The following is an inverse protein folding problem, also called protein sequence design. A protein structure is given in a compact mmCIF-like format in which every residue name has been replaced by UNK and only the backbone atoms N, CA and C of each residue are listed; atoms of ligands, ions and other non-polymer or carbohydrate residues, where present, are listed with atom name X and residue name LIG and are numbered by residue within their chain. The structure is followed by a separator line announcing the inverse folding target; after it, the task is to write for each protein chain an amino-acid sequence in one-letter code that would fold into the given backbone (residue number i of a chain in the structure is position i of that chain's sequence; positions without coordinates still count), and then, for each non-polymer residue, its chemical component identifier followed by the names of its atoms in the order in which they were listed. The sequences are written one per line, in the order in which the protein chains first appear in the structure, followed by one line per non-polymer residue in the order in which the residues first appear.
data_IF_234714438736
#
_entry.id   IF_234714438736
#
_cell.length_a   1.000
_cell.length_b   1.000
_cell.length_c   1.000
_cell.angle_alpha   90.00
_cell.angle_beta   90.00
_cell.angle_gamma   90.00
#
_symmetry.space_group_name_H-M   'P 1'
#
loop_
_entity.id
_entity.type
_entity.pdbx_description
1 polymer ?
#
# COMPACT_ATOMS: atom_id res chain seq x y z
N UNK A 1 61.84 2.07 26.97
CA UNK A 1 60.60 2.77 27.63
C UNK A 1 59.78 2.56 26.51
N UNK A 2 60.23 3.51 25.04
CA UNK A 2 59.47 3.33 23.99
C UNK A 2 58.54 2.56 23.17
N UNK A 3 59.10 1.07 23.25
CA UNK A 3 58.37 0.18 22.43
C UNK A 3 57.00 -0.24 23.24
N UNK A 4 56.89 -0.74 24.94
CA UNK A 4 56.28 -1.24 25.51
C UNK A 4 55.07 -0.27 25.48
N UNK A 5 55.05 0.84 25.61
CA UNK A 5 54.32 2.05 25.66
C UNK A 5 53.26 2.16 24.27
N UNK A 6 54.18 1.53 23.10
CA UNK A 6 53.52 1.80 21.62
C UNK A 6 52.43 0.53 21.51
N UNK A 7 52.67 -0.61 22.22
CA UNK A 7 52.15 -1.83 22.01
C UNK A 7 50.39 -1.95 22.87
N UNK A 8 51.05 -1.27 24.21
CA UNK A 8 49.60 -1.11 24.98
C UNK A 8 48.91 0.15 24.18
N UNK A 9 49.55 1.03 23.52
CA UNK A 9 48.62 2.06 22.92
C UNK A 9 47.66 1.20 22.08
N UNK A 10 48.23 0.24 21.33
CA UNK A 10 47.67 -0.50 19.76
C UNK A 10 46.54 -0.94 20.67
N UNK A 11 47.45 -1.92 21.78
CA UNK A 11 45.95 -3.09 22.26
C UNK A 11 44.73 -2.10 22.60
N UNK A 12 44.69 -0.61 23.36
CA UNK A 12 43.68 -0.03 23.82
C UNK A 12 43.09 0.37 22.95
N UNK A 13 43.80 1.26 21.43
CA UNK A 13 42.69 0.79 20.62
C UNK A 13 42.13 0.14 19.92
N UNK A 14 42.68 -1.22 19.99
CA UNK A 14 41.66 -2.45 19.43
C UNK A 14 41.04 -2.98 20.51
N UNK A 15 40.85 -2.50 21.46
CA UNK A 15 40.07 -3.03 22.81
C UNK A 15 39.09 -1.86 22.65
N UNK A 16 39.18 -0.29 22.82
CA UNK A 16 38.32 0.40 22.56
C UNK A 16 37.31 0.45 20.91
N UNK A 17 38.18 -0.57 20.02
CA UNK A 17 37.18 -0.37 18.47
C UNK A 17 36.04 -1.38 18.52
N UNK A 18 36.80 -2.57 19.51
CA UNK A 18 35.80 -3.88 20.07
C UNK A 18 34.62 -3.31 20.87
N UNK A 19 34.90 -2.51 21.81
CA UNK A 19 33.84 -1.88 22.36
C UNK A 19 32.97 -1.17 22.04
N UNK A 20 33.68 -0.22 20.79
CA UNK A 20 32.48 0.21 20.13
C UNK A 20 31.98 -0.10 19.38
N UNK A 21 32.13 -1.54 18.79
CA UNK A 21 31.60 -2.60 17.74
C UNK A 21 30.49 -3.11 18.60
N UNK A 22 31.20 -3.55 20.13
CA UNK A 22 30.34 -4.27 21.14
C UNK A 22 29.08 -3.89 21.31
N UNK A 23 29.63 -2.50 21.97
CA UNK A 23 28.64 -1.21 22.52
C UNK A 23 27.51 -0.83 21.41
N UNK A 24 28.11 -0.87 20.14
CA UNK A 24 27.47 -0.48 19.01
C UNK A 24 26.62 -1.56 18.33
N UNK A 25 26.89 -2.89 18.85
CA UNK A 25 25.51 -3.66 18.28
C UNK A 25 24.43 -3.73 19.50
N UNK A 26 24.71 -3.45 20.52
CA UNK A 26 23.72 -3.55 21.25
C UNK A 26 22.50 -2.43 21.16
N UNK A 27 22.69 -1.10 20.65
CA UNK A 27 22.35 -0.25 20.14
C UNK A 27 21.34 -0.18 18.79
N UNK A 28 22.18 -1.04 17.85
CA UNK A 28 21.18 -1.71 16.91
C UNK A 28 19.91 -3.19 17.05
N UNK A 29 20.06 -3.40 18.28
CA UNK A 29 19.29 -4.62 18.82
C UNK A 29 18.30 -4.11 19.57
N UNK A 30 18.52 -2.96 20.19
CA UNK A 30 16.90 -1.80 20.57
C UNK A 30 15.94 -1.21 19.50
N UNK A 31 16.23 -0.87 18.70
CA UNK A 31 15.66 -0.25 17.59
C UNK A 31 14.78 -1.23 16.93
N UNK A 32 13.71 -2.11 17.60
CA UNK A 32 12.78 -2.65 16.94
C UNK A 32 11.75 -1.51 16.45
N UNK A 33 11.43 -1.22 15.39
CA UNK A 33 10.14 -0.27 15.13
C UNK A 33 8.95 -0.93 15.93
N UNK A 34 8.21 0.11 15.86
CA UNK A 34 7.39 -0.29 17.04
C UNK A 34 5.81 -1.06 16.37
N UNK A 35 6.33 -2.26 15.41
CA UNK A 35 5.84 -3.25 15.33
C UNK A 35 5.27 -4.53 16.49
N UNK A 36 6.49 -4.35 17.22
CA UNK A 36 6.49 -5.77 17.86
C UNK A 36 6.33 -5.17 19.54
N UNK A 37 5.27 -4.94 20.50
CA UNK A 37 5.17 -5.26 21.61
C UNK A 37 4.12 -6.42 21.59
N UNK A 38 4.61 -7.37 22.47
CA UNK A 38 3.92 -8.56 22.97
C UNK A 38 3.20 -8.46 24.13
N UNK A 39 1.45 -7.90 24.00
CA UNK A 39 0.88 -7.96 25.20
C UNK A 39 -0.14 -8.98 25.62
N UNK A 40 -0.09 -9.42 26.23
CA UNK A 40 -0.43 -10.39 27.23
C UNK A 40 -0.59 -12.27 26.98
N UNK A 41 0.43 -12.70 27.57
CA UNK A 41 0.62 -14.81 28.08
C UNK A 41 -1.00 -14.66 28.13
N UNK A 42 -1.25 -15.61 27.78
CA UNK A 42 -3.14 -16.31 27.98
C UNK A 42 -2.80 -17.60 29.02
N UNK A 43 -2.32 -17.53 30.12
CA UNK A 43 -2.40 -18.40 31.30
C UNK A 43 -3.40 -19.78 30.76
N UNK A 44 -2.72 -20.79 30.26
CA UNK A 44 -3.87 -22.07 30.02
C UNK A 44 -3.48 -22.73 31.61
N UNK A 45 -4.34 -22.38 32.46
CA UNK A 45 -4.35 -23.53 33.88
C UNK A 45 -4.95 -24.62 32.90
N UNK A 46 -4.66 -25.78 32.94
CA UNK A 46 -4.78 -27.45 32.60
C UNK A 46 -5.29 -28.12 33.79
N UNK A 47 -6.67 -28.56 34.16
CA UNK A 47 -7.15 -28.91 35.48
C UNK A 47 -7.74 -30.06 34.37
N UNK A 48 -7.30 -31.56 34.59
CA UNK A 48 -7.97 -32.54 34.41
C UNK A 48 -9.32 -32.99 35.33
N UNK A 49 -10.30 -33.28 34.01
CA UNK A 49 -11.34 -34.86 34.70
C UNK A 49 -11.69 -35.26 33.59
N UNK A 50 -11.48 -36.36 33.37
CA UNK A 50 -12.47 -38.05 32.82
C UNK A 50 -13.59 -38.06 32.06
N UNK A 51 -13.72 -38.59 31.13
CA UNK A 51 -14.41 -39.27 30.81
C UNK A 51 -15.77 -40.39 31.15
N UNK A 52 -16.74 -40.51 31.05
CA UNK A 52 -17.20 -41.40 29.79
C UNK A 52 -18.46 -40.58 29.41
N UNK A 53 -18.79 -41.83 28.42
CA UNK A 53 -19.54 -41.98 26.82
C UNK A 53 -21.12 -42.79 27.44
N UNK A 54 -21.80 -42.71 26.58
CA UNK A 54 -22.97 -43.43 26.36
C UNK A 54 -24.82 -42.77 26.67
N UNK A 55 -25.40 -42.66 26.09
CA UNK A 55 -26.05 -44.37 24.99
C UNK A 55 -27.28 -43.44 24.40
N UNK A 56 -27.87 -43.52 23.42
CA UNK A 56 -29.33 -43.99 22.52
C UNK A 56 -30.04 -42.98 23.07
N UNK A 57 -30.86 -42.68 21.94
CA UNK A 57 -32.25 -42.66 21.40
C UNK A 57 -32.88 -42.04 20.26
N UNK A 58 -32.99 -42.42 19.28
CA UNK A 58 -33.98 -42.47 18.82
C UNK A 58 -35.78 -42.16 18.50
N UNK A 59 -35.75 -41.24 17.00
CA UNK A 59 -37.20 -41.19 16.41
C UNK A 59 -37.90 -39.81 17.06
N UNK A 60 -38.47 -39.23 16.08
CA UNK A 60 -39.16 -39.62 14.80
C UNK A 60 -39.62 -38.34 13.55
N UNK A 61 -39.42 -38.69 12.87
CA UNK A 61 -39.84 -38.22 11.33
C UNK A 61 -41.84 -37.89 11.67
N UNK A 62 -41.84 -36.83 11.72
CA UNK A 62 -43.04 -36.43 10.96
C UNK A 62 -43.61 -34.88 10.32
N UNK A 63 -43.67 -34.95 9.08
CA UNK A 63 -44.23 -33.79 8.36
C UNK A 63 -45.55 -33.18 8.15
N UNK A 64 -46.02 -32.13 8.21
CA UNK A 64 -47.51 -31.64 7.78
C UNK A 64 -47.81 -30.19 8.00
N UNK A 65 -47.03 -29.18 7.07
CA UNK A 65 -48.13 -28.91 5.88
C UNK A 65 -49.54 -27.70 6.72
N UNK A 66 -49.29 -26.86 6.31
CA UNK A 66 -50.02 -24.88 5.96
C UNK A 66 -51.26 -25.10 6.42
N UNK A 67 -51.62 -23.55 6.91
CA UNK A 67 -52.47 -23.21 6.57
C UNK A 67 -52.79 -21.57 6.66
N UNK A 68 -53.27 -20.50 5.44
CA UNK A 68 -53.06 -19.46 5.44
C UNK A 68 -54.65 -18.85 6.73
N UNK A 69 -54.94 -17.94 6.76
CA UNK A 69 -54.80 -16.43 6.29
C UNK A 69 -55.18 -15.54 6.82
N UNK A 70 -54.87 -14.10 7.45
CA UNK A 70 -56.00 -13.09 7.70
C UNK A 70 -55.46 -11.46 7.13
N UNK A 71 -56.11 -11.22 6.29
CA UNK A 71 -55.87 -9.88 5.42
C UNK A 71 -56.57 -8.47 6.40
N UNK A 72 -56.29 -7.51 7.23
CA UNK A 72 -56.57 -6.30 7.38
C UNK A 72 -56.09 -5.01 7.15
N UNK A 73 -56.65 -4.54 6.70
CA UNK A 73 -56.55 -2.87 5.57
C UNK A 73 -56.43 -1.85 6.79
N UNK A 74 -56.07 -1.06 6.89
CA UNK A 74 -56.45 0.13 7.22
C UNK A 74 -55.22 1.25 7.03
N UNK A 75 -55.47 2.67 5.99
CA UNK A 75 -55.14 3.78 6.00
C UNK A 75 -53.65 4.06 5.39
N UNK A 76 -53.50 4.81 4.74
CA UNK A 76 -52.55 5.68 4.01
C UNK A 76 -52.18 6.26 5.39
N UNK A 77 -50.36 6.59 5.48
CA UNK A 77 -49.59 7.70 6.04
C UNK A 77 -48.50 7.94 4.87
N UNK A 78 -48.79 9.31 4.87
CA UNK A 78 -47.56 9.42 3.95
C UNK A 78 -46.03 9.60 4.35
N UNK A 79 -45.29 8.61 4.17
CA UNK A 79 -43.85 8.31 4.53
C UNK A 79 -43.05 9.24 4.04
N UNK A 80 -42.62 10.51 3.98
CA UNK A 80 -41.67 11.19 3.59
C UNK A 80 -40.58 10.66 3.95
N UNK A 81 -40.00 9.63 2.48
CA UNK A 81 -38.09 9.76 2.44
C UNK A 81 -37.26 9.87 3.25
N UNK A 82 -37.05 8.96 4.91
CA UNK A 82 -36.01 9.39 5.02
C UNK A 82 -34.38 9.15 4.23
N UNK A 83 -32.91 9.92 3.99
CA UNK A 83 -32.64 9.62 3.32
C UNK A 83 -31.60 8.67 3.92
N UNK A 84 -31.38 7.39 3.79
CA UNK A 84 -30.17 6.65 4.62
C UNK A 84 -29.32 7.67 5.39
N UNK A 85 -29.36 7.38 7.06
CA UNK A 85 -28.45 7.68 7.52
C UNK A 85 -26.94 7.40 6.85
N UNK A 86 -26.01 8.23 6.13
CA UNK A 86 -24.38 8.33 5.79
C UNK A 86 -24.18 8.18 7.18
N UNK A 87 -23.58 7.08 8.09
CA UNK A 87 -22.62 7.18 9.48
C UNK A 87 -21.44 7.49 9.13
N UNK A 88 -21.53 8.50 8.56
CA UNK A 88 -20.03 9.61 8.86
C UNK A 88 -19.30 9.85 10.46
N UNK A 89 -18.44 9.39 10.78
CA UNK A 89 -17.71 9.56 11.93
C UNK A 89 -17.93 11.28 11.87
N UNK A 90 -18.63 12.49 13.14
CA UNK A 90 -18.09 13.27 13.17
C UNK A 90 -16.61 14.07 12.66
N UNK A 91 -16.10 14.75 11.96
CA UNK A 91 -14.47 15.72 12.09
C UNK A 91 -14.63 16.41 13.19
N UNK A 92 -13.27 16.19 13.95
CA UNK A 92 -13.26 17.26 15.30
C UNK A 92 -12.53 18.58 14.44
N UNK A 93 -13.20 19.48 15.17
CA UNK A 93 -12.13 20.93 14.74
C UNK A 93 -10.96 21.37 15.59
N UNK A 94 -9.95 21.29 14.83
CA UNK A 94 -8.69 21.14 15.36
C UNK A 94 -7.91 22.28 14.85
N UNK A 95 -7.92 22.36 13.76
CA UNK A 95 -7.03 23.59 12.67
C UNK A 95 -8.38 24.79 12.71
N UNK A 96 -7.55 25.97 13.12
CA UNK A 96 -8.27 27.62 12.26
C UNK A 96 -8.30 27.41 11.23
N UNK A 97 -9.77 27.92 10.83
CA UNK A 97 -9.84 28.32 9.27
C UNK A 97 -8.76 28.78 8.33
N UNK A 98 -8.10 29.76 8.80
CA UNK A 98 -6.59 30.43 8.27
C UNK A 98 -6.05 28.98 8.04
N UNK A 99 -5.44 28.23 8.74
CA UNK A 99 -4.28 27.48 9.00
C UNK A 99 -5.23 26.40 7.72
N UNK A 100 -6.09 25.76 7.81
CA UNK A 100 -7.26 24.63 7.14
C UNK A 100 -7.18 25.12 6.00
N UNK A 101 -7.48 26.56 5.04
CA UNK A 101 -6.82 27.09 3.86
C UNK A 101 -5.82 27.54 3.41
N UNK A 102 -5.23 27.94 4.38
CA UNK A 102 -3.60 27.28 3.79
C UNK A 102 -3.18 26.48 3.44
N UNK A 103 -3.47 25.32 4.17
CA UNK A 103 -3.30 23.60 3.46
C UNK A 103 -3.90 23.67 2.32
N UNK A 104 -5.05 23.81 1.82
CA UNK A 104 -6.21 23.80 0.77
C UNK A 104 -5.14 24.54 0.12
N UNK A 105 -5.03 25.74 -0.52
CA UNK A 105 -4.15 26.56 -0.70
C UNK A 105 -2.75 25.89 -1.51
N UNK A 106 -1.92 25.36 -0.35
CA UNK A 106 -0.72 25.02 -0.19
C UNK A 106 -0.98 23.22 -1.39
N UNK A 107 -1.91 22.99 -0.82
CA UNK A 107 -2.17 21.47 -1.94
C UNK A 107 -2.63 21.85 -3.12
N UNK A 108 -3.03 22.58 -3.67
CA UNK A 108 -3.58 23.49 -5.04
C UNK A 108 -2.64 24.02 -5.92
N UNK A 109 -1.98 24.52 -4.89
CA UNK A 109 -0.91 25.30 -5.68
C UNK A 109 0.76 25.12 -5.38
N UNK A 110 1.31 23.88 -6.48
CA UNK A 110 2.76 23.72 -6.01
C UNK A 110 3.54 25.10 -5.73
N UNK A 111 3.37 26.05 -6.37
CA UNK A 111 4.11 27.53 -6.15
C UNK A 111 3.72 27.84 -5.35
N UNK A 112 2.96 27.64 -4.19
CA UNK A 112 3.01 28.28 -2.53
C UNK A 112 3.72 27.46 -1.86
N UNK A 113 4.99 28.20 -1.40
CA UNK A 113 6.14 27.81 -0.99
C UNK A 113 5.90 28.02 0.73
N UNK A 114 5.01 28.61 1.58
CA UNK A 114 4.52 29.02 3.15
C UNK A 114 4.63 28.08 3.70
N UNK A 115 4.40 26.33 3.21
CA UNK A 115 4.21 25.60 4.01
C UNK A 115 5.72 24.36 3.52
N UNK A 116 6.35 23.93 4.46
CA UNK A 116 7.08 23.38 4.07
C UNK A 116 6.93 22.26 3.55
N UNK A 117 7.41 21.24 2.38
CA UNK A 117 7.21 19.84 1.29
C UNK A 117 8.34 19.75 0.74
N UNK A 118 8.52 18.30 0.17
CA UNK A 118 9.20 18.14 -0.45
C UNK A 118 9.30 18.78 -2.11
N UNK A 119 10.49 19.43 -2.15
CA UNK A 119 10.89 19.96 -3.26
C UNK A 119 10.89 18.99 -4.45
N UNK A 120 10.01 18.94 -5.52
CA UNK A 120 10.42 18.17 -6.96
C UNK A 120 10.58 18.70 -8.25
N UNK A 121 11.52 18.18 -8.91
CA UNK A 121 12.11 18.92 -10.17
C UNK A 121 10.61 18.84 -11.11
N UNK A 122 10.67 19.93 -11.93
CA UNK A 122 9.90 19.64 -13.00
C UNK A 122 10.56 18.40 -13.75
N UNK A 123 8.64 17.16 -14.43
CA UNK A 123 9.02 16.51 -14.93
C UNK A 123 8.67 16.51 -16.51
N UNK A 124 9.67 15.49 -17.38
CA UNK A 124 9.47 15.40 -18.59
C UNK A 124 7.94 15.10 -19.18
N UNK A 125 6.80 16.11 -19.70
CA UNK A 125 5.62 15.69 -19.68
C UNK A 125 5.93 14.85 -21.47
N UNK A 126 6.45 14.77 -21.96
CA UNK A 126 6.59 14.19 -23.30
C UNK A 126 6.48 12.98 -23.00
N UNK A 127 6.86 12.57 -22.09
CA UNK A 127 7.22 10.70 -21.07
C UNK A 127 5.84 10.09 -21.44
N UNK A 128 4.63 11.31 -20.36
CA UNK A 128 3.76 11.08 -20.07
C UNK A 128 2.29 11.15 -20.64
N UNK A 129 3.18 11.85 -22.29
CA UNK A 129 1.73 12.34 -22.81
C UNK A 129 1.21 11.25 -23.52
N UNK A 130 1.07 10.54 -23.60
CA UNK A 130 0.12 9.31 -23.89
C UNK A 130 -1.00 8.86 -23.16
N UNK A 131 -0.38 9.06 -21.60
CA UNK A 131 -1.50 8.64 -20.68
C UNK A 131 -2.66 9.56 -20.98
N UNK A 132 -2.35 10.97 -21.06
CA UNK A 132 -3.59 12.27 -20.63
C UNK A 132 -4.21 11.92 -22.03
N UNK A 133 -5.87 12.11 -21.38
CA UNK A 133 -6.84 12.06 -21.93
C UNK A 133 -6.78 13.06 -22.99
N UNK A 134 -6.87 12.98 -24.75
CA UNK A 134 -7.40 14.14 -24.87
C UNK A 134 -8.36 14.50 -24.95
N UNK A 135 -8.79 15.55 -25.16
CA UNK A 135 -9.74 16.63 -25.35
C UNK A 135 -10.35 16.32 -26.52
N UNK A 136 -10.78 14.89 -27.83
CA UNK A 136 -11.40 15.04 -28.76
C UNK A 136 -12.63 15.87 -28.86
N UNK A 137 -13.00 17.32 -29.31
CA UNK A 137 -14.07 17.98 -29.25
C UNK A 137 -15.30 17.40 -29.71
N UNK A 138 -15.60 15.85 -30.52
CA UNK A 138 -16.22 14.85 -31.16
C UNK A 138 -16.94 14.02 -29.81
N UNK A 139 -17.92 14.05 -29.51
CA UNK A 139 -19.26 13.52 -28.50
C UNK A 139 -18.96 11.94 -28.36
N UNK A 140 -17.69 11.80 -28.08
CA UNK A 140 -17.53 10.52 -27.08
C UNK A 140 -18.02 10.89 -25.65
N UNK A 141 -18.96 9.91 -25.31
CA UNK A 141 -19.60 9.70 -24.14
C UNK A 141 -18.07 9.38 -22.94
N UNK A 142 -17.58 10.46 -22.30
CA UNK A 142 -16.18 9.73 -21.25
C UNK A 142 -16.43 8.55 -20.85
N UNK A 143 -15.29 7.92 -21.16
CA UNK A 143 -15.23 6.37 -21.69
C UNK A 143 -15.07 6.04 -19.77
N UNK A 144 -15.52 5.86 -18.63
CA UNK A 144 -15.55 6.21 -17.49
C UNK A 144 -14.46 6.70 -16.71
N UNK A 145 -14.12 6.65 -15.59
CA UNK A 145 -12.82 6.99 -15.25
C UNK A 145 -11.54 5.73 -15.38
N UNK A 146 -10.33 6.75 -15.87
CA UNK A 146 -9.18 5.74 -16.40
C UNK A 146 -8.11 5.64 -15.10
N UNK A 147 -8.29 6.23 -14.16
CA UNK A 147 -7.27 6.53 -13.39
C UNK A 147 -8.02 6.79 -11.99
N UNK A 148 -7.70 5.69 -10.88
CA UNK A 148 -8.50 6.20 -9.27
C UNK A 148 -7.20 5.45 -8.60
N UNK A 149 -7.40 7.36 -8.03
CA UNK A 149 -6.44 6.88 -6.76
C UNK A 149 -7.07 6.90 -5.57
N UNK A 150 -6.26 5.88 -4.88
CA UNK A 150 -7.21 5.61 -3.97
C UNK A 150 -5.95 5.60 -2.31
N UNK A 151 -6.06 6.23 -0.87
CA UNK A 151 -5.41 6.82 0.09
C UNK A 151 -6.44 6.34 0.69
N UNK A 152 -5.53 5.06 2.13
CA UNK A 152 -5.81 5.50 2.93
C UNK A 152 -5.14 6.16 4.37
N UNK A 153 -5.56 7.13 4.72
CA UNK A 153 -4.56 8.31 5.43
C UNK A 153 -4.88 7.95 7.28
N UNK A 154 -3.88 8.83 8.04
CA UNK A 154 -4.02 9.04 9.38
C UNK A 154 -2.94 9.40 9.80
N UNK A 155 -3.22 11.08 10.45
CA UNK A 155 -1.87 11.81 11.15
C UNK A 155 -0.87 12.09 10.33
N UNK A 156 -1.26 12.64 9.20
CA UNK A 156 -0.31 13.03 8.40
C UNK A 156 -0.54 14.25 7.36
N UNK A 157 -1.05 15.45 8.25
CA UNK A 157 -1.18 17.12 7.94
C UNK A 157 0.06 17.44 7.26
N UNK A 158 1.08 16.67 8.10
CA UNK A 158 2.31 17.72 7.60
C UNK A 158 2.68 17.24 6.36
N UNK A 159 2.61 15.81 6.15
CA UNK A 159 2.68 15.35 4.17
C UNK A 159 1.47 16.08 3.37
N UNK A 160 0.57 16.13 4.06
CA UNK A 160 -0.46 16.23 3.13
C UNK A 160 0.26 17.55 1.63
N UNK A 161 0.54 18.81 1.86
CA UNK A 161 1.05 19.75 0.85
C UNK A 161 1.61 18.70 0.18
N UNK A 162 2.59 18.10 0.17
CA UNK A 162 3.91 16.96 -0.62
C UNK A 162 2.80 16.23 -1.41
N UNK A 163 1.95 15.23 -1.05
CA UNK A 163 1.05 14.02 -1.40
C UNK A 163 0.16 14.64 -1.96
N UNK A 164 -0.83 14.59 -1.29
CA UNK A 164 -1.95 15.58 -2.23
C UNK A 164 -1.51 16.38 -2.88
N UNK A 165 -1.13 17.44 -3.10
CA UNK A 165 -0.21 18.22 -4.21
C UNK A 165 0.29 17.45 -5.21
N UNK A 166 0.77 16.06 -4.94
CA UNK A 166 1.49 15.26 -6.04
C UNK A 166 0.13 14.62 -7.20
N UNK A 167 -0.63 14.48 -6.14
CA UNK A 167 -1.89 14.00 -6.83
C UNK A 167 -2.70 14.57 -7.63
N UNK A 168 -2.95 15.66 -7.39
CA UNK A 168 -3.08 16.94 -8.10
C UNK A 168 -3.13 17.22 -9.08
N UNK A 169 -1.78 17.55 -9.02
CA UNK A 169 -0.36 17.79 -10.15
C UNK A 169 -0.66 16.69 -10.97
N UNK A 170 -1.11 15.18 -10.81
CA UNK A 170 -0.98 14.22 -11.83
C UNK A 170 -2.44 13.93 -12.28
N UNK A 171 -3.47 14.37 -11.37
CA UNK A 171 -4.82 14.46 -11.95
C UNK A 171 -5.01 15.82 -13.33
N UNK A 172 -4.19 16.63 -13.13
CA UNK A 172 -4.49 18.18 -13.93
C UNK A 172 -3.76 17.56 -14.93
N UNK A 173 -2.65 16.90 -15.15
CA UNK A 173 -2.15 15.77 -16.23
C UNK A 173 -2.82 15.34 -17.01
N UNK A 174 -3.11 14.02 -16.43
CA UNK A 174 -4.10 12.78 -16.76
C UNK A 174 -5.05 13.24 -17.19
N UNK A 175 -6.24 14.80 -17.04
CA UNK A 175 -7.44 15.11 -17.53
C UNK A 175 -7.83 14.72 -16.00
N UNK A 176 -8.56 15.74 -15.20
CA UNK A 176 -9.75 15.72 -14.62
C UNK A 176 -10.63 14.87 -14.36
N UNK A 177 -11.72 14.91 -15.09
CA UNK A 177 -12.44 14.23 -15.57
C UNK A 177 -12.78 12.86 -15.74
N UNK A 178 -11.31 12.11 -16.41
CA UNK A 178 -10.57 10.53 -16.37
C UNK A 178 -10.60 10.05 -14.54
N UNK A 179 -10.27 11.10 -14.00
CA UNK A 179 -9.60 10.96 -12.65
C UNK A 179 -10.54 10.81 -11.57
N UNK A 180 -10.38 9.70 -10.59
CA UNK A 180 -11.56 9.71 -9.28
C UNK A 180 -10.12 9.67 -8.33
N UNK A 181 -10.35 10.37 -6.69
CA UNK A 181 -9.45 10.68 -5.78
C UNK A 181 -11.28 10.03 -4.59
N UNK A 182 -9.99 8.80 -4.16
CA UNK A 182 -10.98 8.10 -3.19
C UNK A 182 -9.74 8.24 -1.81
N UNK A 183 -9.98 8.61 -0.57
CA UNK A 183 -9.57 9.28 0.47
C UNK A 183 -10.31 8.08 1.88
N UNK A 184 -10.04 7.16 2.17
CA UNK A 184 -10.23 6.82 3.63
C UNK A 184 -9.72 7.35 4.56
N UNK A 185 -10.14 8.47 5.84
CA UNK A 185 -9.15 8.44 6.91
C UNK A 185 -9.87 8.25 8.12
N UNK A 186 -8.54 7.80 8.63
CA UNK A 186 -9.11 7.45 9.93
C UNK A 186 -8.30 7.84 11.24
N UNK A 187 -9.11 8.23 12.57
CA UNK A 187 -8.24 8.67 13.77
C UNK A 187 -7.30 9.03 13.71
N UNK A 188 -7.30 10.81 13.04
CA UNK A 188 -6.35 11.57 13.23
C UNK A 188 -6.73 12.38 14.05
N UNK A 189 -6.05 13.33 14.85
CA UNK A 189 -6.27 14.43 15.79
C UNK A 189 -5.14 15.68 15.30
N UNK A 190 -4.52 14.98 14.26
CA UNK A 190 -4.09 16.84 14.17
C UNK A 190 -4.74 17.57 12.92
N UNK A 191 -5.74 17.22 12.92
CA UNK A 191 -6.58 18.27 11.63
C UNK A 191 -6.20 17.24 10.39
N UNK A 192 -6.25 16.38 9.69
CA UNK A 192 -5.82 15.38 8.45
C UNK A 192 -7.20 16.11 8.38
N UNK A 193 -8.03 15.01 9.03
CA UNK A 193 -9.64 14.83 8.25
C UNK A 193 -10.00 16.34 7.78
N UNK A 194 -10.01 17.60 8.36
CA UNK A 194 -10.60 18.86 7.94
C UNK A 194 -10.22 19.10 6.85
N UNK A 195 -8.79 18.73 6.78
CA UNK A 195 -8.04 19.58 5.33
C UNK A 195 -8.22 18.63 4.02
N UNK A 196 -8.66 17.66 4.56
CA UNK A 196 -8.94 16.44 3.12
C UNK A 196 -10.68 16.64 2.96
N UNK A 197 -11.58 17.21 3.84
CA UNK A 197 -12.98 17.33 4.10
C UNK A 197 -12.77 18.72 3.26
N UNK A 198 -12.25 19.55 3.31
CA UNK A 198 -12.39 20.89 3.07
C UNK A 198 -11.91 21.27 1.41
N UNK A 199 -10.54 20.12 1.07
CA UNK A 199 -10.29 20.18 0.08
C UNK A 199 -11.65 19.73 -1.53
N UNK A 200 -12.97 19.31 -1.00
CA UNK A 200 -13.94 19.17 -1.69
C UNK A 200 -14.44 20.44 -3.11
N UNK A 201 -14.47 21.98 -2.51
CA UNK A 201 -14.96 22.38 -3.56
C UNK A 201 -13.97 22.95 -4.68
N UNK A 202 -12.61 22.97 -4.47
CA UNK A 202 -11.44 22.91 -5.23
C UNK A 202 -11.42 21.17 -6.29
N UNK A 203 -11.39 20.16 -5.75
CA UNK A 203 -11.80 18.86 -6.69
C UNK A 203 -13.03 19.21 -7.21
N UNK A 204 -14.24 19.22 -6.85
CA UNK A 204 -15.27 20.12 -7.53
C UNK A 204 -15.10 21.12 -8.96
N UNK A 205 -14.54 21.83 -8.52
CA UNK A 205 -13.99 23.09 -9.43
C UNK A 205 -12.99 22.28 -10.54
N UNK A 206 -11.88 21.27 -10.04
CA UNK A 206 -11.10 20.81 -11.08
C UNK A 206 -11.87 19.49 -11.77
N UNK A 207 -13.44 19.60 -11.11
CA UNK A 207 -14.49 18.49 -12.11
C UNK A 207 -13.74 17.08 -12.14
N UNK A 208 -12.66 16.78 -10.97
CA UNK A 208 -12.52 15.34 -10.50
C UNK A 208 -13.84 14.97 -9.60
N UNK A 209 -13.93 13.81 -9.38
CA UNK A 209 -14.47 13.08 -8.86
C UNK A 209 -13.84 12.94 -7.37
N UNK A 210 -14.70 13.14 -6.65
CA UNK A 210 -13.73 12.94 -4.99
C UNK A 210 -14.60 12.63 -3.89
N UNK A 211 -14.11 11.04 -3.29
CA UNK A 211 -14.84 9.91 -2.52
C UNK A 211 -13.92 10.59 -1.62
N UNK A 212 -14.51 10.88 -0.07
CA UNK A 212 -14.35 10.44 1.06
C UNK A 212 -14.52 10.51 2.02
N UNK A 213 -14.60 9.76 2.51
CA UNK A 213 -14.77 9.26 4.22
C UNK A 213 -14.11 9.31 6.00
N UNK A 214 -13.91 9.35 6.89
CA UNK A 214 -13.63 9.02 7.77
C UNK A 214 -14.51 8.22 8.09
N UNK A 215 -13.42 7.15 8.79
CA UNK A 215 -13.50 5.89 9.55
C UNK A 215 -13.09 5.55 10.95
N UNK A 216 -13.88 5.02 11.49
CA UNK A 216 -13.05 4.33 13.41
C UNK A 216 -12.52 3.29 13.68
N UNK A 217 -12.45 2.55 12.45
CA UNK A 217 -11.60 0.88 12.09
C UNK A 217 -10.13 1.88 12.67
N UNK A 218 -9.68 0.80 13.43
CA UNK A 218 -8.53 1.21 14.10
C UNK A 218 -7.82 -0.15 14.14
N UNK A 219 -6.67 0.10 13.54
CA UNK A 219 -6.12 -1.32 12.65
C UNK A 219 -4.66 -1.53 14.21
N UNK A 220 -4.42 -0.59 15.20
CA UNK A 220 -3.84 -0.96 16.21
C UNK A 220 -4.62 -1.65 17.35
N UNK A 221 -6.06 -1.66 16.88
CA UNK A 221 -6.26 -2.63 18.38
C UNK A 221 -7.29 -3.70 17.54
N UNK A 222 -6.61 -5.16 18.43
CA UNK A 222 -7.85 -6.60 17.42
C UNK A 222 -6.84 -7.04 16.28
N UNK A 223 -7.57 -8.06 15.49
CA UNK A 223 -7.05 -8.05 14.58
C UNK A 223 -6.51 -7.07 13.11
N UNK A 224 -5.10 -6.30 13.07
CA UNK A 224 -4.31 -5.85 12.81
C UNK A 224 -5.26 -5.86 10.83
N UNK A 225 -4.69 -7.28 10.68
CA UNK A 225 -4.48 -7.78 8.96
C UNK A 225 -5.56 -7.48 8.45
N UNK A 226 -6.72 -8.04 9.28
CA UNK A 226 -8.24 -7.85 8.92
C UNK A 226 -8.63 -6.55 8.34
N UNK A 227 -8.52 -5.62 9.77
CA UNK A 227 -9.14 -3.77 9.57
C UNK A 227 -7.90 -3.15 8.67
N UNK A 228 -6.43 -3.73 8.20
CA UNK A 228 -6.34 -3.02 7.40
C UNK A 228 -6.62 -3.14 5.64
N UNK A 229 -7.35 -4.83 5.68
CA UNK A 229 -7.30 -5.07 4.34
C UNK A 229 -9.22 -4.34 4.53
N UNK A 230 -9.58 -4.47 5.58
CA UNK A 230 -11.44 -3.46 5.41
C UNK A 230 -10.94 -2.07 5.27
N UNK A 231 -10.13 -1.44 5.28
CA UNK A 231 -9.78 -0.02 4.94
C UNK A 231 -9.31 0.25 3.89
N UNK A 232 -8.64 -0.63 2.80
CA UNK A 232 -8.15 -0.63 1.81
C UNK A 232 -9.69 -0.96 0.85
N UNK A 233 -10.42 -2.19 1.25
CA UNK A 233 -11.65 -2.37 0.60
C UNK A 233 -12.47 -1.37 0.18
N UNK A 234 -12.70 -0.40 1.60
CA UNK A 234 -13.60 0.98 1.58
C UNK A 234 -12.69 2.37 1.10
N UNK A 235 -11.43 2.12 0.69
CA UNK A 235 -11.01 3.16 -0.35
C UNK A 235 -11.50 2.67 -1.72
N UNK A 236 -11.65 1.66 -2.08
CA UNK A 236 -11.89 0.88 -3.77
C UNK A 236 -13.15 1.16 -3.37
N UNK A 237 -14.41 1.04 -2.45
CA UNK A 237 -15.58 0.61 -2.20
C UNK A 237 -16.43 1.41 -3.39
N UNK A 238 -16.12 2.39 -3.66
CA UNK A 238 -16.79 3.85 -5.03
C UNK A 238 -16.52 3.24 -5.85
N UNK A 239 -15.54 2.14 -5.94
CA UNK A 239 -16.02 1.89 -7.65
C UNK A 239 -16.10 0.91 -7.86
N UNK A 240 -16.37 0.17 -6.91
CA UNK A 240 -17.17 -1.82 -6.73
C UNK A 240 -18.89 -0.84 -6.44
N UNK A 241 -18.88 -0.37 -6.57
CA UNK A 241 -20.60 0.54 -5.87
C UNK A 241 -21.22 0.10 -7.47
N UNK A 242 -22.27 -0.94 -7.30
CA UNK A 242 -23.25 -1.25 -8.60
C UNK A 242 -23.94 0.32 -9.12
N UNK A 243 -24.15 1.23 -8.49
CA UNK A 243 -24.47 2.64 -8.79
C UNK A 243 -23.32 3.32 -9.57
N UNK A 244 -22.25 3.20 -9.68
CA UNK A 244 -21.30 3.64 -10.41
C UNK A 244 -20.93 2.78 -11.75
N UNK A 245 -21.05 2.02 -11.71
CA UNK A 245 -21.32 1.00 -12.60
C UNK A 245 -20.69 1.54 -14.22
N UNK A 246 -21.61 2.50 -14.33
CA UNK A 246 -20.83 3.24 -15.49
C UNK A 246 -19.96 4.25 -15.46
N UNK A 247 -19.53 4.80 -14.21
CA UNK A 247 -18.31 5.68 -14.46
C UNK A 247 -16.85 4.66 -14.53
N UNK A 248 -17.52 3.20 -14.08
CA UNK A 248 -16.08 1.79 -14.07
C UNK A 248 -16.73 0.68 -14.47
N UNK A 249 -17.27 0.66 -15.84
CA UNK A 249 -17.46 -0.77 -16.64
C UNK A 249 -16.10 -1.61 -16.38
N UNK A 250 -16.91 -2.80 -16.36
CA UNK A 250 -15.65 -3.73 -16.03
C UNK A 250 -15.02 -4.44 -17.34
N UNK A 251 -15.04 -3.82 -18.52
CA UNK A 251 -13.99 -3.61 -19.64
C UNK A 251 -13.46 -2.67 -19.86
N UNK A 252 -13.17 -1.46 -18.90
CA UNK A 252 -12.67 -0.73 -18.75
C UNK A 252 -11.15 -1.01 -18.17
N UNK A 253 -10.12 -0.51 -18.61
CA UNK A 253 -8.67 -0.71 -18.26
C UNK A 253 -8.58 0.58 -17.50
N UNK A 254 -8.92 0.44 -15.98
CA UNK A 254 -9.15 1.52 -15.14
C UNK A 254 -7.77 0.71 -14.10
N UNK A 255 -7.37 1.93 -13.81
CA UNK A 255 -5.70 1.67 -13.32
C UNK A 255 -6.22 2.18 -12.10
N UNK A 256 -6.28 1.65 -11.30
CA UNK A 256 -6.06 1.92 -9.66
C UNK A 256 -4.44 2.41 -9.22
N UNK A 257 -4.34 3.83 -8.74
CA UNK A 257 -2.99 3.78 -8.36
C UNK A 257 -3.44 4.41 -6.27
N UNK A 258 -3.24 3.20 -5.75
CA UNK A 258 -2.68 3.50 -4.49
C UNK A 258 -1.65 3.53 -3.77
N UNK A 259 -1.49 4.94 -2.75
CA UNK A 259 -0.51 5.45 -2.50
C UNK A 259 -0.46 5.69 -0.91
N UNK A 260 0.30 4.97 -0.28
CA UNK A 260 0.25 5.21 1.64
C UNK A 260 0.78 6.48 1.09
N UNK A 261 0.84 7.25 3.11
CA UNK A 261 1.33 8.38 3.57
C UNK A 261 2.90 8.73 2.85
N UNK A 262 3.39 8.48 1.78
CA UNK A 262 4.50 8.86 1.22
C UNK A 262 4.97 10.48 0.88
N UNK A 263 5.97 10.95 0.73
CA UNK A 263 6.12 12.09 0.41
C UNK A 263 6.60 11.41 -1.41
N UNK A 264 5.80 11.51 -1.87
CA UNK A 264 5.60 11.37 -3.59
C UNK A 264 5.92 12.35 -4.66
N UNK A 265 6.89 12.22 -5.18
CA UNK A 265 6.11 13.85 -6.66
C UNK A 265 5.04 12.95 -7.82
N UNK A 266 4.41 14.04 -8.58
CA UNK A 266 3.75 14.06 -9.42
C UNK A 266 3.87 12.63 -10.43
N UNK A 267 5.40 12.78 -10.81
CA UNK A 267 6.05 11.90 -12.19
C UNK A 267 6.06 10.52 -11.19
N UNK A 268 6.90 10.57 -10.07
CA UNK A 268 6.63 9.60 -9.13
C UNK A 268 5.13 8.24 -9.71
N UNK A 269 3.78 8.93 -9.51
CA UNK A 269 2.69 8.92 -9.57
C UNK A 269 2.45 8.32 -11.47
N UNK A 270 2.68 9.02 -12.01
CA UNK A 270 2.87 8.97 -13.80
C UNK A 270 3.67 7.68 -13.89
N UNK A 271 5.02 7.62 -13.74
CA UNK A 271 6.02 6.85 -14.12
C UNK A 271 5.50 5.19 -13.59
N UNK A 272 4.50 4.88 -12.49
CA UNK A 272 4.02 3.44 -11.90
C UNK A 272 2.90 3.70 -12.79
N UNK A 273 1.85 4.41 -13.28
CA UNK A 273 1.15 4.34 -14.51
C UNK A 273 1.77 4.04 -15.79
N UNK A 274 2.43 4.63 -16.37
CA UNK A 274 3.23 4.61 -17.68
C UNK A 274 4.00 3.07 -17.50
N UNK A 275 4.71 2.56 -16.32
CA UNK A 275 5.40 1.24 -16.50
C UNK A 275 4.33 0.68 -16.64
N UNK A 276 3.22 0.80 -15.89
CA UNK A 276 1.99 -0.81 -16.05
C UNK A 276 1.74 -0.99 -17.71
N UNK A 277 1.18 0.51 -17.67
CA UNK A 277 0.60 0.51 -19.09
C UNK A 277 1.96 -0.21 -20.34
N UNK A 278 2.67 0.74 -20.51
CA UNK A 278 3.91 0.06 -21.02
C UNK A 278 4.29 -1.16 -21.04
N UNK A 279 4.39 -2.16 -20.11
CA UNK A 279 5.10 -3.54 -19.97
C UNK A 279 3.76 -4.19 -20.04
N UNK A 280 2.75 -3.93 -20.11
CA UNK A 280 1.27 -4.60 -20.14
C UNK A 280 1.14 -4.84 -18.72
N UNK A 281 1.83 -4.45 -17.89
CA UNK A 281 1.91 -5.30 -16.65
C UNK A 281 0.27 -5.18 -15.71
N UNK A 282 -0.43 -6.39 -15.02
CA UNK A 282 -1.36 -6.48 -13.50
C UNK A 282 -1.10 -5.16 -12.60
N UNK A 283 0.33 -4.90 -12.49
CA UNK A 283 0.64 -4.36 -11.02
C UNK A 283 1.75 -4.05 -11.12
N UNK A 284 2.36 -2.37 -11.02
CA UNK A 284 3.57 -2.02 -10.96
C UNK A 284 3.68 -1.33 -9.57
N UNK A 285 4.71 -1.40 -8.71
CA UNK A 285 5.39 -1.39 -7.94
C UNK A 285 6.11 -0.18 -7.25
N UNK A 286 6.19 0.95 -6.30
CA UNK A 286 7.48 1.83 -6.28
C UNK A 286 8.54 1.00 -5.19
N UNK A 287 9.96 1.65 -5.10
CA UNK A 287 10.88 1.18 -3.97
C UNK A 287 10.18 2.48 -3.25
N UNK A 288 10.36 2.16 -1.51
CA UNK A 288 9.98 2.48 -0.18
C UNK A 288 11.25 1.95 0.43
N UNK A 289 12.02 3.04 1.12
CA UNK A 289 12.74 3.63 1.85
C UNK A 289 12.28 4.16 3.79
N UNK A 290 14.04 3.51 4.27
CA UNK A 290 14.20 4.07 5.50
C UNK A 290 15.03 4.42 6.08
N UNK A 291 15.06 4.92 7.03
CA UNK A 291 16.77 4.95 8.06
C UNK A 291 16.94 4.42 9.23
N UNK A 292 16.79 3.00 9.15
CA UNK A 292 17.04 1.87 10.39
C UNK A 292 18.60 1.91 10.79
N UNK A 293 18.99 2.34 10.06
CA UNK A 293 20.91 3.06 10.11
C UNK A 293 21.46 4.14 9.67
N UNK A 294 22.67 4.31 9.07
CA UNK A 294 22.76 5.52 8.45
C UNK A 294 22.66 5.62 7.28
N UNK A 295 22.63 4.44 6.20
CA UNK A 295 22.19 4.34 4.96
C UNK A 295 20.68 4.18 4.65
N UNK A 296 20.30 4.42 3.41
CA UNK A 296 18.31 3.88 3.07
C UNK A 296 18.14 2.87 2.77
N UNK A 297 17.32 1.94 3.92
CA UNK A 297 17.47 0.66 4.29
C UNK A 297 15.84 0.12 3.47
N UNK A 298 15.68 -0.60 2.41
CA UNK A 298 14.19 -0.99 2.19
C UNK A 298 13.29 -1.76 2.93
N UNK A 299 12.28 -0.57 2.72
CA UNK A 299 11.83 -1.00 3.75
C UNK A 299 10.49 -2.25 3.74
N UNK A 300 9.58 -2.35 2.98
CA UNK A 300 8.76 -3.43 2.92
C UNK A 300 9.31 -4.61 2.74
N UNK A 301 10.01 -5.26 3.11
CA UNK A 301 10.85 -6.28 3.09
C UNK A 301 9.97 -7.85 3.50
N UNK A 302 8.84 -7.42 4.27
CA UNK A 302 7.81 -8.34 4.85
C UNK A 302 7.07 -8.26 3.86
N UNK A 303 6.77 -7.56 2.59
CA UNK A 303 5.60 -7.75 1.91
C UNK A 303 6.08 -8.20 0.42
N UNK A 304 7.81 -8.00 0.12
CA UNK A 304 8.03 -8.13 -0.56
C UNK A 304 8.64 -9.71 -1.47
N UNK A 305 8.45 -9.66 -2.38
CA UNK A 305 8.85 -11.41 -2.52
C UNK A 305 9.31 -11.28 -3.80
N UNK A 306 10.72 -12.14 -4.31
CA UNK A 306 11.30 -12.17 -5.71
C UNK A 306 10.74 -13.62 -6.42
N UNK A 307 10.60 -13.60 -7.79
CA UNK A 307 10.76 -14.69 -8.33
C UNK A 307 11.48 -16.13 -7.95
N UNK A 308 12.66 -15.32 -8.04
CA UNK A 308 14.03 -16.63 -7.14
C UNK A 308 13.33 -17.44 -5.80
N UNK A 309 12.62 -18.41 -6.04
CA UNK A 309 11.96 -19.43 -4.77
C UNK A 309 10.80 -18.54 -3.81
N UNK A 310 10.77 -17.54 -3.90
CA UNK A 310 9.73 -16.46 -4.04
C UNK A 310 10.19 -16.19 -2.38
N UNK A 311 11.83 -15.81 -2.22
CA UNK A 311 12.11 -14.79 -1.21
C UNK A 311 11.73 -13.64 -1.52
N UNK A 312 12.25 -13.59 0.38
CA UNK A 312 12.25 -11.65 0.15
C UNK A 312 13.74 -10.57 -0.44
N UNK A 313 13.15 -9.17 -0.68
CA UNK A 313 14.31 -8.60 -1.48
C UNK A 313 15.56 -8.93 -0.34
N UNK A 314 15.87 -8.74 0.58
CA UNK A 314 17.10 -8.78 1.34
C UNK A 314 16.82 -10.38 2.40
N UNK A 315 17.42 -11.28 2.57
CA UNK A 315 18.08 -11.77 3.61
C UNK A 315 17.58 -11.33 4.58
N UNK A 316 16.75 -11.98 5.57
CA UNK A 316 16.32 -11.63 7.30
C UNK A 316 17.29 -12.76 7.61
N UNK A 317 18.22 -12.77 8.16
CA UNK A 317 18.76 -14.32 9.36
C UNK A 317 17.68 -14.19 10.43
N UNK A 318 18.06 -15.89 10.76
CA UNK A 318 17.32 -16.36 11.83
C UNK A 318 17.22 -15.32 12.89
N UNK A 319 17.86 -14.70 14.04
CA UNK A 319 17.61 -13.84 14.68
C UNK A 319 16.97 -11.77 14.21
N UNK A 320 16.40 -12.57 13.25
CA UNK A 320 15.83 -11.30 12.54
C UNK A 320 16.17 -9.79 12.39
N UNK A 321 17.28 -9.76 12.36
CA UNK A 321 18.11 -8.49 11.97
C UNK A 321 17.98 -7.98 10.74
N UNK A 322 18.59 -6.84 10.53
CA UNK A 322 18.44 -6.05 9.10
C UNK A 322 20.19 -5.81 8.66
N UNK A 323 21.05 -6.60 8.60
CA UNK A 323 22.32 -6.67 8.37
C UNK A 323 22.47 -6.46 7.32
N UNK A 324 22.15 -7.47 6.84
CA UNK A 324 21.85 -8.05 5.10
C UNK A 324 20.86 -6.65 4.11
N UNK A 325 20.13 -5.98 4.69
CA UNK A 325 19.18 -5.15 4.25
C UNK A 325 19.90 -4.37 2.68
N UNK A 326 21.42 -4.30 2.67
CA UNK A 326 21.81 -3.57 1.50
C UNK A 326 22.23 -5.04 0.19
N UNK A 327 22.03 -6.05 0.51
CA UNK A 327 22.25 -6.77 -0.71
C UNK A 327 21.04 -7.55 -0.77
N UNK A 328 20.27 -6.24 -1.65
CA UNK A 328 19.18 -6.39 -2.48
C UNK A 328 19.55 -7.40 -3.33
N UNK A 329 18.06 -8.56 -3.83
CA UNK A 329 18.43 -9.41 -4.95
C UNK A 329 19.59 -10.57 -4.45
N UNK A 330 20.28 -10.63 -3.59
CA UNK A 330 21.37 -11.39 -3.30
C UNK A 330 21.44 -12.99 -4.06
N UNK A 331 19.70 -13.44 -4.16
CA UNK A 331 19.49 -14.40 -4.80
C UNK A 331 19.20 -14.69 -6.28
N UNK A 332 19.00 -13.60 -6.30
CA UNK A 332 18.12 -13.16 -8.02
C UNK A 332 18.63 -12.35 -8.90
N UNK A 333 19.97 -12.68 -9.31
CA UNK A 333 20.38 -12.10 -10.32
C UNK A 333 19.77 -11.25 -11.24
N UNK A 334 19.08 -11.53 -11.78
CA UNK A 334 18.35 -11.08 -13.21
C UNK A 334 17.53 -9.50 -12.52
N UNK A 335 16.70 -9.98 -11.64
CA UNK A 335 16.00 -8.60 -10.36
C UNK A 335 17.19 -7.75 -10.05
N UNK A 336 18.11 -8.47 -9.40
CA UNK A 336 19.91 -7.46 -9.42
C UNK A 336 20.01 -6.55 -10.23
N UNK A 337 20.32 -7.02 -11.31
CA UNK A 337 21.22 -6.07 -12.58
C UNK A 337 20.04 -5.29 -12.93
N UNK A 338 18.61 -5.66 -13.22
CA UNK A 338 17.99 -4.51 -13.76
C UNK A 338 17.62 -3.49 -12.67
N UNK A 339 17.61 -3.87 -11.07
CA UNK A 339 16.79 -3.02 -10.07
C UNK A 339 18.41 -1.49 -10.49
N UNK A 340 19.70 -2.47 -10.35
CA UNK A 340 20.77 -1.32 -10.94
C UNK A 340 20.80 -0.76 -12.04
N UNK A 341 20.50 -1.07 -12.59
CA UNK A 341 20.12 -0.67 -14.09
C UNK A 341 18.69 0.39 -14.08
N UNK A 342 18.41 0.58 -12.72
CA UNK A 342 17.11 1.38 -13.24
C UNK A 342 15.81 0.87 -13.73
N UNK A 343 15.79 -0.57 -14.13
CA UNK A 343 14.73 -1.16 -15.15
C UNK A 343 14.14 -1.68 -14.74
N UNK A 344 12.34 -1.96 -14.54
CA UNK A 344 11.90 -2.90 -14.07
C UNK A 344 11.76 -4.15 -13.99
N UNK A 345 11.85 -4.56 -13.18
CA UNK A 345 11.22 -6.55 -12.81
C UNK A 345 10.45 -6.82 -12.05
N UNK A 346 10.06 -8.34 -12.59
CA UNK A 346 9.01 -9.04 -12.21
C UNK A 346 9.56 -9.51 -11.28
N UNK A 347 8.38 -9.76 -10.46
CA UNK A 347 8.17 -9.78 -8.78
C UNK A 347 7.49 -11.45 -8.53
N UNK A 348 7.02 -12.00 -7.42
CA UNK A 348 5.59 -12.63 -6.39
C UNK A 348 4.98 -11.45 -6.53
N UNK A 349 5.02 -10.80 -5.26
CA UNK A 349 5.00 -9.70 -4.69
C UNK A 349 5.06 -8.17 -4.28
N UNK A 350 5.11 -7.28 -4.31
CA UNK A 350 5.75 -5.88 -3.67
C UNK A 350 3.96 -5.14 -3.38
N UNK A 351 4.33 -4.07 -2.53
CA UNK A 351 3.27 -3.11 -2.22
C UNK A 351 4.06 -2.12 -2.06
N UNK A 352 4.77 -1.60 -1.15
CA UNK A 352 6.18 -0.75 -0.79
C UNK A 352 4.98 0.57 -0.50
N UNK A 353 5.91 1.59 -1.20
CA UNK A 353 5.23 3.06 -0.83
C UNK A 353 3.93 3.23 -1.39
N UNK A 354 3.71 3.12 -3.02
CA UNK A 354 2.80 3.13 -3.63
C UNK A 354 2.87 1.96 -5.02
N UNK A 355 1.57 1.63 -5.62
CA UNK A 355 1.37 0.92 -6.74
C UNK A 355 0.16 1.09 -7.75
N UNK A 356 0.27 1.02 -8.80
CA UNK A 356 -0.58 1.00 -9.81
C UNK A 356 -0.85 -0.59 -10.41
N UNK A 357 -2.27 -0.59 -10.38
CA UNK A 357 -2.61 -2.03 -10.63
C UNK A 357 -3.92 -1.53 -11.33
N UNK A 358 -4.43 -2.87 -11.97
CA UNK A 358 -5.64 -3.27 -12.79
C UNK A 358 -6.84 -3.06 -11.85
N UNK A 359 -7.95 -2.62 -12.12
CA UNK A 359 -9.40 -2.95 -11.51
C UNK A 359 -10.00 -3.99 -11.98
N UNK A 360 -9.79 -4.44 -13.11
CA UNK A 360 -10.55 -5.72 -13.42
C UNK A 360 -10.67 -6.59 -12.58
N UNK A 361 -9.68 -7.52 -11.99
CA UNK A 361 -9.91 -8.23 -10.70
C UNK A 361 -11.02 -8.49 -9.44
N UNK A 362 -10.81 -7.16 -9.22
CA UNK A 362 -12.19 -6.31 -8.48
C UNK A 362 -13.25 -6.27 -9.04
N UNK A 363 -13.52 -5.80 -10.10
CA UNK A 363 -14.60 -5.37 -11.18
C UNK A 363 -15.22 -6.62 -10.98
N UNK A 364 -14.42 -7.92 -11.52
CA UNK A 364 -15.34 -9.34 -11.61
C UNK A 364 -15.39 -10.09 -10.44
N UNK A 365 -14.90 -9.39 -9.11
CA UNK A 365 -14.95 -10.01 -8.17
C UNK A 365 -14.50 -11.30 -7.93
N UNK A 366 -12.95 -11.42 -8.69
CA UNK A 366 -12.46 -12.45 -7.96
C UNK A 366 -11.74 -11.88 -7.00
N UNK A 367 -10.88 -10.59 -6.87
CA UNK A 367 -10.26 -10.53 -5.79
C UNK A 367 -10.69 -9.27 -4.29
N UNK A 368 -10.15 -9.55 -3.57
CA UNK A 368 -9.88 -8.56 -2.47
C UNK A 368 -9.09 -8.44 -1.50
N UNK A 369 -8.78 -6.95 -1.08
CA UNK A 369 -7.98 -7.31 0.48
C UNK A 369 -8.85 -8.33 1.28
N UNK A 370 -8.02 -8.97 1.83
CA UNK A 370 -8.39 -10.11 2.55
C UNK A 370 -7.03 -9.99 3.56
N UNK A 371 -7.22 -10.86 5.04
CA UNK A 371 -6.47 -11.62 5.89
C UNK A 371 -6.25 -12.60 5.87
N UNK A 372 -5.20 -13.40 6.37
CA UNK A 372 -4.90 -14.96 5.86
C UNK A 372 -6.21 -15.76 6.42
N UNK A 373 -6.25 -17.08 5.44
CA UNK A 373 -7.25 -17.86 5.74
C UNK A 373 -6.48 -18.97 6.57
N UNK A 374 -7.66 -19.90 6.99
CA UNK A 374 -7.33 -20.40 7.86
C UNK A 374 -5.82 -21.65 7.32
N UNK A 375 -4.74 -21.92 7.72
CA UNK A 375 -3.92 -22.48 7.30
C UNK A 375 -2.74 -22.39 6.35
N UNK A 376 -3.09 -20.56 5.92
CA UNK A 376 -2.39 -20.14 5.01
C UNK A 376 -1.20 -18.80 5.75
N UNK A 377 -0.10 -18.57 5.52
CA UNK A 377 1.29 -17.89 6.03
C UNK A 377 0.13 -16.54 6.51
N UNK A 378 0.47 -16.41 7.80
CA UNK A 378 0.46 -14.78 8.46
C UNK A 378 0.76 -13.94 7.62
N UNK A 379 0.38 -12.97 6.97
CA UNK A 379 0.67 -12.21 5.85
C UNK A 379 0.16 -11.05 5.72
N UNK A 380 0.59 -9.82 5.93
CA UNK A 380 -0.04 -8.42 5.29
C UNK A 380 -0.92 -8.52 3.84
N UNK A 381 -1.67 -7.91 4.17
CA UNK A 381 -2.89 -8.13 2.98
C UNK A 381 -2.77 -7.56 1.37
N UNK A 382 -1.11 -6.78 1.47
CA UNK A 382 -0.76 -6.50 0.32
C UNK A 382 -0.31 -7.80 -0.61
N UNK A 383 0.65 -8.49 -0.27
CA UNK A 383 1.13 -9.73 -0.17
C UNK A 383 -0.20 -11.16 -0.34
N UNK A 384 -1.00 -10.99 0.11
CA UNK A 384 -2.57 -11.90 -0.39
C UNK A 384 -2.93 -11.48 -1.59
N UNK A 385 -2.94 -10.33 -1.60
CA UNK A 385 -3.65 -9.80 -2.99
C UNK A 385 -2.91 -10.06 -3.98
N UNK A 386 -1.82 -9.88 -3.95
CA UNK A 386 -0.26 -10.12 -5.26
C UNK A 386 -0.76 -11.93 -5.33
N UNK A 387 -0.78 -12.42 -4.30
CA UNK A 387 -1.04 -14.58 -4.13
C UNK A 387 -2.34 -14.89 -4.99
N UNK A 388 -3.36 -13.53 -4.47
CA UNK A 388 -4.64 -13.43 -5.38
C UNK A 388 -4.93 -13.44 -6.97
N UNK A 389 -3.73 -11.87 -7.26
CA UNK A 389 -3.65 -11.94 -8.76
C UNK A 389 -3.11 -12.94 -9.38
N UNK A 390 -2.17 -13.62 -9.41
CA UNK A 390 -1.47 -14.71 -9.80
C UNK A 390 -2.16 -16.10 -9.67
N UNK A 391 -3.38 -16.01 -8.31
CA UNK A 391 -4.14 -17.23 -8.41
C UNK A 391 -5.07 -16.94 -10.25
N UNK A 392 -5.63 -15.68 -9.71
CA UNK A 392 -6.31 -15.49 -10.97
C UNK A 392 -5.76 -15.09 -12.34
N UNK A 393 -4.64 -15.49 -12.73
CA UNK A 393 -3.77 -15.47 -14.03
C UNK A 393 -3.10 -13.71 -14.29
N UNK A 394 -3.18 -12.96 -13.27
CA UNK A 394 -2.28 -11.54 -13.10
C UNK A 394 -1.55 -11.39 -12.47
N UNK A 395 -0.60 -12.23 -13.27
CA UNK A 395 0.95 -12.60 -12.38
C UNK A 395 2.01 -11.41 -13.09
N UNK A 396 1.43 -10.33 -13.95
CA UNK A 396 2.73 -9.26 -14.29
C UNK A 396 3.08 -8.56 -13.44
N UNK A 397 3.51 -8.44 -12.28
CA UNK A 397 3.41 -7.95 -10.91
C UNK A 397 5.03 -7.65 -11.27
N UNK A 398 5.09 -6.05 -11.24
CA UNK A 398 6.84 -6.11 -11.41
C UNK A 398 7.11 -4.56 -10.21
N UNK A 399 8.27 -4.33 -9.86
CA UNK A 399 9.22 -3.14 -9.49
C UNK A 399 9.68 -2.45 -10.13
N UNK A 400 9.19 -0.71 -9.95
CA UNK A 400 9.69 0.24 -10.67
C UNK A 400 11.16 1.02 -10.02
N UNK A 401 12.55 0.52 -10.33
CA UNK A 401 13.54 1.00 -9.38
C UNK A 401 13.58 2.52 -9.74
N UNK A 402 13.08 3.25 -10.77
CA UNK A 402 13.30 4.78 -10.73
C UNK A 402 12.36 5.32 -9.69
N UNK A 403 10.96 4.90 -9.11
CA UNK A 403 10.48 5.66 -8.26
C UNK A 403 10.83 4.97 -6.72
N UNK A 404 11.31 6.34 -5.83
CA UNK A 404 12.02 5.83 -4.78
C UNK A 404 11.11 6.83 -3.94
N UNK A 405 10.57 6.27 -3.10
CA UNK A 405 9.38 6.89 -1.77
C UNK A 405 9.90 6.48 -0.27
N UNK A 406 9.59 7.52 0.58
CA UNK A 406 9.61 7.48 2.17
C UNK A 406 8.34 8.39 2.59
N UNK A 407 7.98 7.52 3.93
CA UNK A 407 7.27 8.70 4.55
C UNK A 407 7.38 9.71 5.46
N UNK A 408 7.95 11.00 4.46
CA UNK A 408 8.37 12.12 5.43
C UNK A 408 8.89 13.14 4.04
N UNK A 409 8.46 14.03 4.72
CA UNK A 409 9.37 14.95 3.43
C UNK A 409 10.95 15.31 3.82
N UNK A 410 11.42 15.34 4.72
CA UNK A 410 12.87 15.50 5.49
C UNK A 410 14.00 14.04 4.85
N UNK A 411 12.92 12.84 5.16
CA UNK A 411 14.08 11.44 4.72
C UNK A 411 13.57 11.39 3.26
N UNK A 412 12.32 11.80 2.85
CA UNK A 412 11.66 11.46 1.96
C UNK A 412 13.17 12.68 0.62
N UNK A 413 13.44 13.86 0.79
CA UNK A 413 14.39 14.21 0.55
C UNK A 413 15.79 13.55 0.47
N UNK A 414 16.15 13.01 1.88
CA UNK A 414 17.59 12.19 1.59
C UNK A 414 17.44 11.17 0.56
N UNK A 415 16.01 10.53 1.02
CA UNK A 415 16.23 9.27 -0.14
C UNK A 415 16.47 9.78 -1.74
N UNK A 416 15.30 10.67 -2.27
CA UNK A 416 15.42 11.41 -3.37
C UNK A 416 17.12 11.72 -3.66
N UNK A 417 18.00 12.24 -2.79
CA UNK A 417 19.58 12.70 -3.22
C UNK A 417 20.21 11.47 -3.31
N UNK A 418 19.89 10.22 -2.54
CA UNK A 418 20.77 8.76 -2.15
C UNK A 418 20.44 7.80 -3.42
N UNK A 419 19.07 7.70 -3.95
CA UNK A 419 18.79 6.92 -4.94
C UNK A 419 18.13 7.76 -5.94
N UNK A 420 17.67 8.71 -6.11
CA UNK A 420 17.20 9.68 -7.54
C UNK A 420 15.95 9.95 -7.38
N UNK A 421 15.90 11.53 -8.03
CA UNK A 421 13.85 11.58 -8.09
C UNK A 421 13.84 10.91 -9.56
N UNK A 422 12.66 10.09 -9.92
CA UNK A 422 12.35 9.96 -10.59
C UNK A 422 12.46 10.33 -12.54
N UNK A 423 12.24 11.47 -12.55
CA UNK A 423 12.27 11.89 -13.40
C UNK A 423 14.25 12.17 -13.90
N UNK A 424 15.19 12.51 -12.80
CA UNK A 424 16.50 12.47 -13.45
C UNK A 424 16.82 10.97 -13.72
N UNK A 425 16.55 9.76 -13.54
CA UNK A 425 16.18 8.62 -13.80
C UNK A 425 16.52 7.56 -15.31
N UNK A 426 14.76 8.24 -15.08
CA UNK A 426 14.48 8.37 -16.47
C UNK A 426 14.93 9.55 -17.58
N UNK A 427 15.05 10.62 -17.15
CA UNK A 427 15.91 11.60 -18.58
C UNK A 427 17.34 11.20 -18.43
N UNK A 428 17.82 10.24 -17.78
CA UNK A 428 19.50 9.93 -17.68
C UNK A 428 19.68 9.57 -19.18
N UNK A 429 21.21 9.90 -19.50
CA UNK A 429 21.61 9.89 -20.45
C UNK A 429 21.62 8.13 -20.92
N UNK A 430 21.18 7.63 -22.14
CA UNK A 430 20.92 6.08 -22.10
C UNK A 430 19.96 5.22 -21.38
N UNK A 431 19.59 6.54 -20.67
CA UNK A 431 17.88 5.32 -20.10
C UNK A 431 17.32 4.81 -20.96
N UNK A 432 16.76 4.03 -21.16
CA UNK A 432 15.57 3.57 -22.13
C UNK A 432 14.86 2.39 -21.44
N UNK A 433 13.41 2.50 -21.66
CA UNK A 433 12.31 1.34 -20.96
C UNK A 433 12.66 0.16 -21.79
N UNK A 434 12.66 -0.35 -21.27
CA UNK A 434 13.03 -2.31 -21.57
C UNK A 434 12.19 -2.78 -21.33
N UNK A 435 11.32 -3.83 -22.34
CA UNK A 435 10.58 -4.49 -22.07
C UNK A 435 10.91 -5.89 -20.83
N UNK A 436 9.82 -6.05 -20.39
CA UNK A 436 10.47 -7.82 -19.34
C UNK A 436 9.82 -8.91 -19.67
N UNK A 437 10.66 -10.04 -19.59
CA UNK A 437 10.20 -11.37 -20.93
C UNK A 437 9.50 -11.88 -19.20
N UNK A 438 8.27 -11.45 -19.27
CA UNK A 438 7.38 -12.17 -18.44
C UNK A 438 7.50 -13.74 -18.00
N UNK A 439 7.50 -14.23 -16.64
CA UNK A 439 7.80 -15.53 -16.30
C UNK A 439 6.14 -15.94 -16.22
N UNK A 440 5.59 -16.84 -16.66
CA UNK A 440 3.79 -17.16 -16.41
C UNK A 440 3.76 -17.61 -15.10
N UNK A 441 4.23 -18.42 -14.68
CA UNK A 441 4.00 -19.30 -13.38
C UNK A 441 4.51 -18.44 -12.26
N UNK A 442 4.40 -19.04 -11.28
CA UNK A 442 5.28 -18.00 -10.14
C UNK A 442 5.46 -19.33 -9.52
N UNK A 443 7.03 -18.93 -8.21
CA UNK A 443 7.40 -19.58 -8.06
C UNK A 443 7.00 -20.87 -7.36
N UNK A 444 6.99 -22.09 -7.03
CA UNK A 444 6.38 -23.46 -7.00
C UNK A 444 6.00 -22.78 -4.99
N UNK A 445 7.46 -22.20 -4.26
CA UNK A 445 7.33 -21.56 -3.01
C UNK A 445 7.28 -20.56 -2.86
N UNK A 446 6.73 -19.92 -1.72
CA UNK A 446 6.82 -18.09 -1.29
C UNK A 446 6.84 -18.61 0.26
N UNK A 447 8.23 -17.10 0.47
CA UNK A 447 8.48 -17.47 2.38
C UNK A 447 7.50 -16.54 2.93
N UNK A 448 7.14 -18.08 3.72
CA UNK A 448 6.31 -17.23 4.70
C UNK A 448 7.18 -16.62 5.60
N UNK A 449 6.81 -15.55 6.50
CA UNK A 449 7.37 -15.07 7.17
C UNK A 449 5.97 -14.06 8.54
N UNK A 450 5.78 -14.83 9.30
CA UNK A 450 4.73 -14.64 10.40
C UNK A 450 5.06 -13.10 11.57
N UNK A 451 6.53 -13.25 11.68
CA UNK A 451 7.70 -12.70 11.85
C UNK A 451 8.82 -12.91 11.54
N UNK A 452 9.98 -12.19 11.83
CA UNK A 452 11.30 -11.85 11.55
C UNK A 452 12.03 -13.07 11.70
N UNK A 453 11.82 -13.91 12.71
CA UNK A 453 12.13 -14.91 13.90
C UNK A 453 12.21 -16.33 13.31
N UNK A 454 10.64 -16.40 12.80
CA UNK A 454 9.97 -17.57 12.24
C UNK A 454 9.90 -17.02 10.89
N UNK A 455 10.56 -17.85 9.89
CA UNK A 455 10.11 -18.01 8.22
C UNK A 455 10.77 -18.89 8.22
N UNK A 456 9.90 -19.55 6.76
CA UNK A 456 9.91 -20.55 6.10
C UNK A 456 9.35 -20.62 4.93
N UNK A 457 9.20 -21.56 3.85
CA UNK A 457 8.69 -21.85 2.64
C UNK A 457 7.90 -22.67 2.77
N UNK A 458 6.13 -22.16 1.91
CA UNK A 458 5.24 -23.19 1.81
C UNK A 458 5.02 -23.24 0.01
N UNK A 459 4.14 -23.63 -0.13
CA UNK A 459 3.27 -23.88 -1.43
C UNK A 459 2.65 -22.59 -1.59
N UNK A 460 3.28 -21.79 -2.80
CA UNK A 460 2.34 -20.21 -2.93
C UNK A 460 1.16 -20.20 -3.16
N UNK A 461 0.68 -21.27 -3.93
CA UNK A 461 -0.98 -21.38 -3.88
C UNK A 461 -1.61 -22.32 -2.89
N UNK A 462 -1.06 -22.28 -1.63
CA UNK A 462 -1.60 -22.67 -0.45
C UNK A 462 -2.27 -22.21 0.13
N UNK A 463 -4.11 -23.00 0.14
CA UNK A 463 -5.21 -22.60 0.96
C UNK A 463 -6.26 -21.82 -0.46
N UNK A 464 -5.87 -21.76 -1.61
CA UNK A 464 -6.53 -21.21 -2.65
C UNK A 464 -8.01 -22.57 -3.02
N UNK A 465 -8.80 -22.06 -3.54
CA UNK A 465 -10.18 -22.84 -3.57
C UNK A 465 -9.53 -24.05 -4.61
N UNK A 466 -9.57 -25.24 -4.20
CA UNK A 466 -9.69 -26.18 -5.57
C UNK A 466 -7.87 -26.89 -5.43
N UNK A 467 -7.14 -26.15 -4.30
CA UNK A 467 -5.90 -26.95 -4.14
C UNK A 467 -6.10 -27.24 -2.97
#
# INVERSE_FOLDING_TARGET
MRREVFFALQAAFLLLVVLSLYLGHDQLSQIAPSFLKPGHAIHVNATSSSVPATAHSTQHVETISSTAAAIATTTSAKVTGTKPADNAVPIPTVLSTENRTAYVAAIMNPDEKKRPRLECPAFNTKRYEYLAVQDDEGDSDPSGIQYFFALDLRECLYLLPRLIGSIVEAIRFLGPQACALSIIEGNSHDGTAEVLEALRPELDALTTTYYFKSSDINPKQGDRISKLAELRNLALQPMLDPKNEKLYPAEANTTVIFINDVAACADDLLELVHQRRFLGADMTCAMDWTYVGRDPTFYDVWIARTLAGGDSFFEIPPDGNWNSAWNLFWNEPTARERFFAHQPFQVFSCWNGATAFTAKPFLEKKVTFRAPRKGECMQGEPQLLCKDFWWHGYGKIAVVPTVNLEYSDEKGKQIKEAKGFTSNLVGAEGHKDDTIQWQASPPEKVKCMPDYGHQFFEEWNKTQPGV
#
